data_IF_449538908105
#
_entry.id   IF_449538908105
#
_cell.length_a   1.000
_cell.length_b   1.000
_cell.length_c   1.000
_cell.angle_alpha   90.00
_cell.angle_beta   90.00
_cell.angle_gamma   90.00
#
_symmetry.space_group_name_H-M   'P 1'
#
loop_
_entity.id
_entity.type
_entity.pdbx_description
1 polymer ?
#
# COMPACT_ATOMS: atom_id res chain seq x y z
N UNK A 1 -27.61 31.58 -11.63
CA UNK A 1 -27.63 30.29 -12.01
C UNK A 1 -25.90 29.82 -11.40
N UNK A 2 -26.28 28.87 -10.27
CA UNK A 2 -24.63 28.37 -9.78
C UNK A 2 -23.89 27.32 -10.76
N UNK A 3 -22.92 27.59 -11.16
CA UNK A 3 -22.15 26.86 -12.03
C UNK A 3 -21.85 25.74 -11.20
N UNK A 4 -21.49 24.51 -12.12
CA UNK A 4 -21.39 23.66 -11.12
C UNK A 4 -20.61 22.47 -11.44
N UNK A 5 -19.19 21.76 -11.29
CA UNK A 5 -18.09 20.92 -11.85
C UNK A 5 -18.03 19.78 -10.94
N UNK A 6 -18.26 18.80 -11.71
CA UNK A 6 -17.71 17.38 -11.14
C UNK A 6 -16.78 17.02 -10.54
N UNK A 7 -16.01 16.43 -9.92
CA UNK A 7 -14.76 15.56 -9.60
C UNK A 7 -14.89 14.42 -9.48
N UNK A 8 -14.63 12.87 -10.13
CA UNK A 8 -14.82 11.80 -10.09
C UNK A 8 -13.35 10.96 -9.90
N UNK A 9 -13.21 9.66 -9.48
CA UNK A 9 -12.02 9.18 -8.76
C UNK A 9 -12.38 7.54 -8.56
N UNK A 10 -11.33 6.74 -8.83
CA UNK A 10 -11.37 5.23 -8.46
C UNK A 10 -9.46 5.05 -8.57
N UNK A 11 -9.51 3.89 -7.50
CA UNK A 11 -8.02 3.85 -6.85
C UNK A 11 -7.16 2.34 -7.20
N UNK A 12 -8.19 1.33 -7.64
CA UNK A 12 -7.66 0.11 -8.01
C UNK A 12 -8.28 -0.36 -9.18
N UNK A 13 -7.11 -1.43 -10.25
CA UNK A 13 -7.54 -1.81 -11.20
C UNK A 13 -8.56 -2.99 -11.43
N UNK A 14 -8.99 -2.93 -10.21
CA UNK A 14 -10.18 -3.87 -10.22
C UNK A 14 -11.30 -3.35 -9.73
N UNK A 15 -11.47 -2.07 -9.90
CA UNK A 15 -12.63 -0.81 -10.06
C UNK A 15 -12.78 -0.67 -11.24
N UNK A 16 -14.09 -1.15 -12.10
CA UNK A 16 -14.66 -0.84 -13.59
C UNK A 16 -14.65 0.78 -13.96
N UNK A 17 -14.69 1.22 -14.86
CA UNK A 17 -15.16 2.95 -15.44
C UNK A 17 -16.66 2.82 -15.27
N UNK A 18 -17.38 1.50 -15.23
CA UNK A 18 -18.47 1.73 -14.45
C UNK A 18 -19.03 2.58 -13.32
N UNK A 19 -17.50 2.45 -12.48
CA UNK A 19 -17.22 3.21 -11.14
C UNK A 19 -17.70 4.61 -11.16
N UNK A 20 -16.58 5.39 -12.39
CA UNK A 20 -17.06 6.62 -12.24
C UNK A 20 -18.26 7.66 -13.34
N UNK A 21 -18.56 6.34 -13.55
CA UNK A 21 -19.88 6.40 -14.23
C UNK A 21 -21.19 6.95 -13.69
N UNK A 22 -21.47 5.65 -12.34
CA UNK A 22 -22.11 5.86 -11.29
C UNK A 22 -21.65 6.89 -10.78
N UNK A 23 -20.74 7.67 -9.81
CA UNK A 23 -20.16 8.76 -9.19
C UNK A 23 -20.78 9.78 -10.22
N UNK A 24 -20.45 10.11 -11.60
CA UNK A 24 -21.01 11.05 -12.16
C UNK A 24 -22.14 11.11 -12.56
N UNK A 25 -23.09 10.27 -12.69
CA UNK A 25 -24.49 9.93 -12.57
C UNK A 25 -25.07 10.69 -10.86
N UNK A 26 -24.86 10.19 -10.36
CA UNK A 26 -25.32 10.41 -8.99
C UNK A 26 -25.03 11.68 -9.14
N UNK A 27 -23.95 13.01 -8.86
CA UNK A 27 -23.59 14.00 -8.95
C UNK A 27 -24.54 14.58 -10.13
N UNK A 28 -24.55 14.69 -11.05
CA UNK A 28 -25.39 15.12 -12.28
C UNK A 28 -26.91 15.51 -11.19
N UNK A 29 -27.66 14.23 -10.77
CA UNK A 29 -28.93 14.43 -10.57
C UNK A 29 -28.63 15.03 -9.18
N UNK A 30 -27.83 15.56 -8.34
CA UNK A 30 -28.20 16.10 -7.85
C UNK A 30 -27.78 17.42 -8.32
N UNK A 31 -27.04 17.80 -9.41
CA UNK A 31 -26.95 19.55 -10.31
C UNK A 31 -28.16 19.58 -10.18
N UNK A 32 -29.02 18.45 -10.99
CA UNK A 32 -30.21 18.96 -11.52
C UNK A 32 -31.50 19.23 -10.68
N UNK A 33 -31.30 18.46 -9.33
CA UNK A 33 -32.20 18.83 -8.19
C UNK A 33 -32.04 20.05 -7.69
N UNK A 34 -31.06 20.91 -7.52
CA UNK A 34 -30.53 22.10 -6.85
C UNK A 34 -30.62 23.49 -8.12
N UNK A 35 -30.75 22.87 -9.46
CA UNK A 35 -31.40 23.62 -10.10
C UNK A 35 -29.82 24.35 -10.63
N UNK A 36 -28.94 23.72 -10.73
CA UNK A 36 -27.55 24.02 -10.87
C UNK A 36 -27.17 23.78 -12.62
N UNK A 37 -26.00 24.53 -13.23
CA UNK A 37 -25.32 24.42 -14.58
C UNK A 37 -24.34 23.37 -14.55
N UNK A 38 -24.24 22.70 -15.26
CA UNK A 38 -23.31 21.41 -15.22
C UNK A 38 -21.87 22.33 -16.20
N UNK A 39 -20.74 22.48 -15.70
CA UNK A 39 -19.74 23.23 -16.84
C UNK A 39 -18.68 21.87 -17.55
N UNK A 40 -18.21 21.44 -16.12
CA UNK A 40 -17.09 20.70 -16.42
C UNK A 40 -17.01 19.02 -15.50
N UNK A 41 -16.28 17.95 -16.15
CA UNK A 41 -16.44 17.20 -15.54
C UNK A 41 -15.16 16.19 -15.64
N UNK A 42 -14.22 16.38 -14.21
CA UNK A 42 -12.55 15.85 -14.32
C UNK A 42 -12.94 14.85 -13.34
N UNK A 43 -12.16 13.36 -14.53
CA UNK A 43 -12.11 12.42 -13.37
C UNK A 43 -10.86 12.15 -13.38
N UNK A 44 -10.04 10.65 -12.84
CA UNK A 44 -8.80 10.43 -12.71
C UNK A 44 -8.89 8.98 -12.71
N UNK A 45 -8.29 7.73 -13.68
CA UNK A 45 -8.43 6.51 -13.60
C UNK A 45 -7.30 6.08 -12.98
N UNK A 46 -7.50 5.00 -12.09
CA UNK A 46 -6.58 4.33 -11.59
C UNK A 46 -5.50 4.34 -10.77
N UNK A 47 -5.54 6.20 -10.31
CA UNK A 47 -4.24 6.81 -9.48
C UNK A 47 -4.56 6.82 -8.52
N UNK A 48 -3.88 6.80 -7.21
CA UNK A 48 -3.83 6.67 -5.98
C UNK A 48 -4.74 7.99 -5.21
N UNK A 49 -5.42 8.05 -4.50
CA UNK A 49 -5.69 9.22 -3.97
C UNK A 49 -4.73 10.11 -2.87
N UNK A 50 -4.00 9.56 -2.22
CA UNK A 50 -2.56 10.10 -1.91
C UNK A 50 -1.44 10.71 -2.87
N UNK A 51 -1.96 10.37 -3.80
CA UNK A 51 -1.17 11.46 -4.75
C UNK A 51 -1.77 12.75 -5.48
N UNK A 52 -1.04 13.98 -5.68
CA UNK A 52 -1.96 15.11 -6.33
C UNK A 52 -1.31 15.12 -7.45
N UNK A 53 -0.70 14.08 -8.31
CA UNK A 53 -0.03 14.28 -9.51
C UNK A 53 -1.42 13.80 -10.51
N UNK A 54 -2.67 14.36 -10.14
CA UNK A 54 -3.99 13.35 -11.18
C UNK A 54 -4.03 14.54 -12.38
N UNK A 55 -3.94 14.04 -13.61
CA UNK A 55 -4.27 15.29 -14.60
C UNK A 55 -5.66 15.58 -14.62
N UNK A 56 -6.62 15.05 -13.74
CA UNK A 56 -7.89 15.76 -14.25
C UNK A 56 -8.16 16.55 -12.77
N UNK A 57 -7.18 15.97 -11.58
CA UNK A 57 -7.79 17.05 -10.24
C UNK A 57 -6.48 18.35 -10.75
N UNK A 58 -5.50 18.31 -11.40
CA UNK A 58 -4.68 19.94 -11.49
C UNK A 58 -5.66 20.52 -12.42
N UNK A 59 -6.15 19.67 -13.60
CA UNK A 59 -6.96 20.40 -14.67
C UNK A 59 -8.26 21.21 -13.31
N UNK A 60 -8.84 20.52 -12.83
CA UNK A 60 -9.77 21.54 -12.15
C UNK A 60 -9.33 22.12 -10.77
N UNK A 61 -8.36 22.37 -10.30
CA UNK A 61 -7.71 23.29 -9.70
C UNK A 61 -7.72 24.55 -10.29
N UNK A 62 -7.09 24.23 -11.86
CA UNK A 62 -6.65 25.39 -12.83
C UNK A 62 -8.14 26.20 -13.51
N UNK A 63 -8.61 25.14 -13.20
CA UNK A 63 -10.12 25.39 -13.41
C UNK A 63 -10.65 26.63 -12.84
N UNK A 64 -10.51 26.15 -11.64
CA UNK A 64 -10.93 26.56 -10.22
C UNK A 64 -10.74 28.53 -10.11
N UNK A 65 -9.26 27.92 -10.38
CA UNK A 65 -8.23 29.69 -10.10
C UNK A 65 -9.00 30.54 -11.41
N UNK A 66 -9.50 29.80 -12.18
CA UNK A 66 -9.68 31.09 -13.53
C UNK A 66 -11.27 31.15 -13.49
N UNK A 67 -11.77 31.12 -12.26
CA UNK A 67 -13.55 31.12 -12.04
C UNK A 67 -14.24 30.04 -13.24
N UNK A 68 -13.71 29.35 -13.80
CA UNK A 68 -14.47 28.11 -13.99
C UNK A 68 -16.21 27.75 -13.81
N UNK A 69 -16.03 27.42 -12.60
CA UNK A 69 -17.19 26.94 -11.93
C UNK A 69 -17.66 27.37 -10.35
N UNK A 70 -18.38 27.54 -9.56
CA UNK A 70 -18.84 28.07 -8.30
C UNK A 70 -18.81 27.02 -7.11
N UNK A 71 -19.13 25.40 -7.49
CA UNK A 71 -19.82 24.75 -6.69
C UNK A 71 -18.80 23.34 -7.00
N UNK A 72 -18.21 22.96 -6.43
CA UNK A 72 -17.42 21.71 -6.81
C UNK A 72 -18.33 20.36 -6.12
N UNK A 73 -18.44 19.46 -6.67
CA UNK A 73 -19.13 18.11 -6.11
C UNK A 73 -18.48 16.79 -6.65
N UNK A 74 -18.59 15.93 -5.54
CA UNK A 74 -17.50 14.84 -5.70
C UNK A 74 -18.88 13.74 -4.91
N UNK A 75 -19.04 12.46 -5.09
CA UNK A 75 -19.38 11.31 -4.53
C UNK A 75 -19.12 11.61 -2.79
N UNK A 76 -17.90 11.67 -2.24
CA UNK A 76 -17.61 11.69 -1.14
C UNK A 76 -16.00 12.17 -0.96
N UNK A 77 -15.49 13.30 -0.17
CA UNK A 77 -14.05 13.66 0.47
C UNK A 77 -13.17 12.99 -0.20
N UNK A 78 -13.29 11.05 0.67
CA UNK A 78 -11.88 10.47 0.01
C UNK A 78 -11.88 10.73 -1.06
N UNK A 79 -12.96 10.51 -2.50
CA UNK A 79 -12.54 10.96 -4.16
C UNK A 79 -11.54 12.11 -3.95
N UNK A 80 -11.85 13.12 -3.86
CA UNK A 80 -10.78 14.76 -3.73
C UNK A 80 -9.41 14.08 -3.07
N UNK A 81 -9.50 13.55 -2.03
CA UNK A 81 -8.18 13.42 -1.76
C UNK A 81 -8.31 12.12 0.03
N UNK A 82 -7.28 11.65 0.15
CA UNK A 82 -7.02 10.20 1.42
C UNK A 82 -6.41 10.76 2.52
N UNK A 83 -5.77 11.78 1.99
CA UNK A 83 -4.67 12.72 2.91
C UNK A 83 -5.45 13.76 3.08
N UNK A 84 -5.03 14.18 4.34
CA UNK A 84 -5.23 15.41 5.51
C UNK A 84 -5.34 16.61 4.89
N UNK A 85 -3.68 16.72 4.76
CA UNK A 85 -2.80 17.79 4.26
C UNK A 85 -3.46 18.57 3.07
N UNK A 86 -3.70 17.35 1.89
CA UNK A 86 -4.40 17.58 0.89
C UNK A 86 -5.48 18.41 0.95
N UNK A 87 -6.42 17.72 1.30
CA UNK A 87 -8.04 17.98 1.57
C UNK A 87 -7.99 19.10 2.49
N UNK A 88 -7.35 19.59 3.38
CA UNK A 88 -7.02 21.02 3.91
C UNK A 88 -6.79 22.10 2.77
N UNK A 89 -5.09 21.56 2.21
CA UNK A 89 -4.80 22.42 1.23
C UNK A 89 -5.96 22.51 0.02
N UNK A 90 -6.74 22.16 -0.55
CA UNK A 90 -7.99 21.86 -1.21
C UNK A 90 -8.92 22.50 -0.74
N UNK A 91 -9.65 22.59 0.60
CA UNK A 91 -10.76 23.14 0.73
C UNK A 91 -10.05 24.46 0.80
N UNK A 92 -9.24 25.11 1.49
CA UNK A 92 -8.09 26.69 1.63
C UNK A 92 -8.38 27.01 -0.05
N UNK A 93 -7.65 26.43 -0.75
CA UNK A 93 -7.77 26.66 -2.22
C UNK A 93 -9.29 27.39 -2.79
N UNK A 94 -10.03 26.42 -3.02
CA UNK A 94 -11.12 26.26 -2.97
C UNK A 94 -12.16 27.71 -2.51
N UNK A 95 -11.92 27.52 -1.08
CA UNK A 95 -12.71 29.01 -0.49
C UNK A 95 -12.20 30.08 -0.81
N UNK A 96 -10.77 30.04 -1.13
CA UNK A 96 -9.80 31.62 -1.45
C UNK A 96 -10.83 32.14 -3.11
N UNK A 97 -10.93 31.36 -3.61
CA UNK A 97 -11.56 31.13 -4.76
C UNK A 97 -13.25 31.49 -5.00
N UNK A 98 -13.72 31.23 -3.80
CA UNK A 98 -15.04 31.67 -3.43
C UNK A 98 -15.90 30.38 -4.17
N UNK A 99 -15.30 29.27 -3.95
CA UNK A 99 -15.86 27.99 -4.22
C UNK A 99 -16.32 27.25 -3.79
N UNK A 100 -17.56 26.31 -3.48
CA UNK A 100 -18.26 25.62 -2.04
C UNK A 100 -18.03 24.49 -2.49
N UNK A 101 -17.37 23.32 -1.73
CA UNK A 101 -17.48 22.05 -1.82
C UNK A 101 -18.53 21.39 -1.30
N UNK A 102 -18.96 20.40 -2.22
CA UNK A 102 -20.31 19.61 -2.10
C UNK A 102 -19.80 18.35 -2.38
N UNK A 103 -20.41 17.04 -1.19
CA UNK A 103 -20.36 16.02 -1.69
C UNK A 103 -21.50 15.61 -1.07
N UNK A 104 -21.70 13.97 -2.02
CA UNK A 104 -23.08 13.21 -1.49
C UNK A 104 -23.08 12.70 0.09
N UNK A 105 -22.39 12.64 0.27
CA UNK A 105 -22.06 11.55 1.41
C UNK A 105 -22.15 12.52 2.40
N UNK A 106 -21.53 13.71 2.89
CA UNK A 106 -21.29 14.81 3.61
C UNK A 106 -21.96 16.02 3.72
N UNK A 107 -22.36 16.29 2.49
CA UNK A 107 -23.16 17.18 2.35
C UNK A 107 -22.04 18.55 1.64
N UNK A 108 -22.80 19.25 2.39
CA UNK A 108 -21.75 21.17 2.25
C UNK A 108 -20.37 20.77 3.09
N UNK A 109 -19.49 20.97 2.55
CA UNK A 109 -18.25 20.60 3.35
C UNK A 109 -17.41 21.51 3.96
N UNK A 110 -16.91 22.13 5.57
CA UNK A 110 -16.43 22.98 5.75
C UNK A 110 -15.57 22.63 6.84
N UNK A 111 -14.64 23.43 7.31
CA UNK A 111 -13.34 22.91 8.28
C UNK A 111 -13.37 22.44 9.09
N UNK A 112 -15.02 22.02 9.73
CA UNK A 112 -14.85 21.33 11.02
C UNK A 112 -14.85 19.58 10.24
N UNK A 113 -15.97 19.44 9.21
CA UNK A 113 -15.30 18.42 8.30
C UNK A 113 -14.50 17.70 7.87
N UNK A 114 -13.54 18.85 7.24
CA UNK A 114 -12.11 18.73 6.90
C UNK A 114 -11.22 18.15 8.52
N UNK A 115 -11.29 19.03 9.63
CA UNK A 115 -10.62 18.54 10.61
C UNK A 115 -10.78 17.12 11.04
N UNK A 116 -12.58 16.98 11.32
CA UNK A 116 -12.92 15.75 11.94
C UNK A 116 -12.49 14.45 11.20
N UNK A 117 -13.21 13.97 9.79
CA UNK A 117 -12.62 13.59 8.83
C UNK A 117 -11.19 12.81 8.85
N UNK A 118 -10.37 13.80 8.41
CA UNK A 118 -9.19 13.40 8.41
C UNK A 118 -8.39 12.83 9.93
N UNK A 119 -9.05 13.15 11.04
CA UNK A 119 -8.53 12.74 12.52
C UNK A 119 -9.21 11.47 12.42
N UNK A 120 -10.39 11.32 12.44
CA UNK A 120 -10.86 9.84 12.52
C UNK A 120 -10.41 8.96 10.85
N UNK A 121 -10.10 9.04 9.90
CA UNK A 121 -8.93 8.66 8.96
C UNK A 121 -7.76 8.24 9.41
N UNK A 122 -7.01 9.18 10.31
CA UNK A 122 -6.05 8.76 10.87
C UNK A 122 -6.12 7.95 12.28
N UNK A 123 -6.79 7.94 13.06
CA UNK A 123 -7.15 6.96 13.82
C UNK A 123 -7.67 5.87 13.46
N UNK A 124 -8.52 5.04 12.31
CA UNK A 124 -9.15 4.04 11.90
C UNK A 124 -7.74 3.36 11.10
N UNK A 125 -6.73 4.14 10.30
CA UNK A 125 -5.57 3.66 9.58
C UNK A 125 -4.58 2.84 11.31
N UNK A 126 -4.87 3.63 11.85
CA UNK A 126 -3.44 3.62 13.22
C UNK A 126 -4.31 2.23 13.95
N UNK A 127 -5.63 1.93 13.82
CA UNK A 127 -6.40 0.99 14.42
C UNK A 127 -6.06 -0.63 13.93
N UNK A 128 -6.57 0.07 12.64
CA UNK A 128 -6.25 -1.74 11.51
C UNK A 128 -5.07 -1.68 11.57
N UNK A 129 -4.01 -0.93 11.54
CA UNK A 129 -2.72 -1.31 11.51
C UNK A 129 -2.51 -2.13 12.93
N UNK A 130 -2.70 -1.53 14.19
CA UNK A 130 -2.58 -2.14 15.42
C UNK A 130 -3.17 -3.47 15.52
N UNK A 131 -4.52 -4.01 15.13
CA UNK A 131 -5.66 -5.17 14.50
C UNK A 131 -4.53 -5.97 13.98
N UNK A 132 -3.48 -5.71 12.78
CA UNK A 132 -3.10 -6.57 11.69
C UNK A 132 -2.18 -7.04 12.20
N UNK A 133 -0.86 -5.87 13.13
CA UNK A 133 0.03 -6.41 13.28
C UNK A 133 -0.27 -7.69 14.91
N UNK A 134 -1.31 -7.22 15.65
CA UNK A 134 -1.54 -7.85 16.58
C UNK A 134 -2.13 -9.21 15.99
N UNK A 135 -2.50 -9.62 15.40
CA UNK A 135 -2.91 -10.63 14.45
C UNK A 135 -1.87 -11.54 14.24
N UNK A 136 -0.80 -10.93 13.20
CA UNK A 136 0.84 -11.24 12.73
C UNK A 136 1.42 -12.10 14.10
N UNK A 137 1.65 -11.16 14.95
CA UNK A 137 2.35 -11.42 16.60
C UNK A 137 1.50 -13.02 17.01
N UNK A 138 0.17 -12.84 17.12
CA UNK A 138 -0.38 -13.94 17.19
C UNK A 138 0.08 -15.30 16.78
N UNK A 139 0.22 -15.03 15.23
CA UNK A 139 1.10 -16.41 14.29
C UNK A 139 2.22 -16.56 14.77
N UNK A 140 3.07 -15.86 14.42
CA UNK A 140 4.43 -16.06 14.93
C UNK A 140 4.67 -16.85 16.27
N UNK A 141 3.63 -16.26 17.56
CA UNK A 141 3.87 -17.28 18.61
C UNK A 141 3.52 -18.77 18.76
N UNK A 142 2.11 -18.88 17.68
CA UNK A 142 2.23 -19.80 17.24
C UNK A 142 3.50 -20.47 16.13
N UNK A 143 4.56 -20.28 15.94
CA UNK A 143 5.49 -20.81 14.91
C UNK A 143 4.89 -20.84 13.56
N UNK A 144 4.42 -19.59 13.36
CA UNK A 144 3.48 -19.74 11.86
C UNK A 144 4.24 -18.49 11.00
N UNK A 145 4.24 -18.49 10.17
CA UNK A 145 5.21 -16.94 9.02
C UNK A 145 3.98 -16.15 9.69
N UNK A 146 4.67 -14.44 9.89
CA UNK A 146 3.93 -13.33 9.78
C UNK A 146 3.97 -13.22 8.53
N UNK A 147 4.82 -13.43 7.56
CA UNK A 147 5.20 -13.05 6.35
C UNK A 147 5.50 -13.42 5.27
N UNK A 148 6.00 -13.27 4.36
CA UNK A 148 7.31 -13.79 3.27
C UNK A 148 6.85 -15.23 3.31
N UNK A 149 7.89 -16.10 2.25
CA UNK A 149 8.61 -17.33 2.33
C UNK A 149 9.98 -17.25 2.70
N UNK A 150 10.73 -17.98 3.29
CA UNK A 150 12.22 -17.98 2.93
C UNK A 150 12.59 -19.73 1.93
N UNK A 151 13.75 -19.48 1.52
CA UNK A 151 14.18 -20.17 0.11
C UNK A 151 14.40 -21.80 1.39
N UNK A 152 13.83 -22.93 0.70
CA UNK A 152 13.87 -23.81 1.44
C UNK A 152 12.82 -24.47 2.05
N UNK A 153 11.27 -23.64 2.07
CA UNK A 153 10.29 -24.13 2.34
C UNK A 153 9.02 -23.50 1.63
N UNK A 154 8.19 -24.71 1.42
CA UNK A 154 6.92 -24.61 1.00
C UNK A 154 5.67 -23.97 1.77
N UNK A 155 4.87 -22.90 1.39
CA UNK A 155 3.55 -22.68 2.13
C UNK A 155 2.61 -23.89 1.83
N UNK A 156 2.32 -24.05 2.98
CA UNK A 156 1.37 -25.06 3.00
C UNK A 156 -0.36 -24.16 3.06
N UNK A 157 -1.16 -24.89 1.95
CA UNK A 157 -2.48 -24.32 1.33
C UNK A 157 -3.13 -25.34 2.16
N UNK A 158 -4.06 -24.99 3.48
CA UNK A 158 -5.19 -25.73 3.91
C UNK A 158 -6.19 -24.76 4.50
N UNK A 159 -7.08 -25.67 4.23
CA UNK A 159 -8.58 -25.00 4.86
C UNK A 159 -8.87 -25.49 6.23
N UNK A 160 -9.55 -24.27 7.01
CA UNK A 160 -9.68 -25.71 8.30
C UNK A 160 -11.47 -25.60 8.47
N UNK A 161 -12.13 -26.42 9.34
CA UNK A 161 -12.82 -26.98 9.78
C UNK A 161 -14.25 -25.91 8.61
N UNK A 162 -14.20 -24.63 8.94
CA UNK A 162 -15.36 -23.61 8.54
C UNK A 162 -14.94 -23.39 7.02
N UNK A 163 -13.83 -23.74 6.14
CA UNK A 163 -13.61 -23.63 4.89
C UNK A 163 -13.00 -22.64 4.63
N UNK A 164 -11.99 -21.95 5.85
CA UNK A 164 -11.28 -20.53 5.70
C UNK A 164 -9.81 -20.91 5.91
N UNK A 165 -9.06 -20.51 4.72
CA UNK A 165 -7.71 -20.63 4.37
C UNK A 165 -6.89 -20.37 6.00
N UNK A 166 -5.83 -21.24 6.31
CA UNK A 166 -5.14 -21.31 7.43
C UNK A 166 -3.74 -20.62 6.62
N UNK A 167 -3.55 -19.79 7.49
CA UNK A 167 -2.02 -18.93 6.91
C UNK A 167 -1.07 -19.07 7.70
N UNK A 168 0.48 -19.43 6.81
CA UNK A 168 1.74 -19.21 7.57
C UNK A 168 2.11 -20.16 8.38
N UNK A 169 1.73 -21.45 7.73
CA UNK A 169 2.32 -22.82 7.87
C UNK A 169 3.03 -23.10 6.39
N UNK A 170 3.97 -23.73 7.03
CA UNK A 170 5.35 -24.38 6.00
C UNK A 170 5.23 -25.33 6.32
N UNK A 171 6.19 -25.89 5.26
CA UNK A 171 6.98 -27.29 5.36
C UNK A 171 8.27 -27.07 4.32
N UNK A 172 9.01 -28.53 4.80
CA UNK A 172 10.15 -28.18 4.05
C UNK A 172 10.13 -28.57 2.64
N UNK A 173 11.14 -27.71 2.31
CA UNK A 173 11.58 -28.20 0.45
C UNK A 173 12.38 -28.58 0.68
N UNK A 174 12.41 -30.58 0.52
CA UNK A 174 13.87 -31.32 0.91
C UNK A 174 14.99 -30.94 -0.16
N UNK A 175 14.33 -30.85 -1.63
CA UNK A 175 15.31 -30.44 -2.49
C UNK A 175 16.15 -28.66 -2.53
N UNK A 176 15.33 -27.76 -2.65
CA UNK A 176 15.72 -26.64 -1.70
C UNK A 176 16.94 -26.49 -0.13
N UNK A 177 16.25 -27.34 0.77
CA UNK A 177 16.96 -27.30 1.64
C UNK A 177 18.25 -28.28 1.70
N UNK A 178 18.29 -29.46 0.57
CA UNK A 178 19.65 -29.73 0.47
C UNK A 178 20.66 -28.38 -0.21
N UNK A 179 20.12 -27.62 -0.91
CA UNK A 179 20.82 -26.72 -1.35
C UNK A 179 21.18 -25.81 -0.02
N UNK A 180 20.80 -25.37 0.48
CA UNK A 180 21.10 -24.40 1.82
C UNK A 180 21.87 -25.46 2.35
N UNK A 181 21.77 -26.36 2.85
CA UNK A 181 22.66 -27.40 3.68
C UNK A 181 24.44 -27.14 2.73
N UNK A 182 24.19 -27.28 1.62
CA UNK A 182 25.31 -26.95 0.75
C UNK A 182 26.00 -25.80 0.99
N UNK A 183 25.57 -24.91 0.86
CA UNK A 183 25.44 -23.53 1.02
C UNK A 183 26.81 -23.41 2.31
N UNK A 184 25.86 -23.90 3.58
CA UNK A 184 26.70 -23.87 4.36
C UNK A 184 28.08 -24.26 5.11
N UNK A 185 27.71 -25.91 4.32
CA UNK A 185 29.50 -26.31 3.84
C UNK A 185 30.29 -25.90 3.33
N UNK A 186 29.74 -25.50 1.97
CA UNK A 186 30.99 -24.66 1.20
C UNK A 186 31.37 -23.67 1.91
N UNK A 187 30.66 -22.59 2.07
CA UNK A 187 30.51 -21.93 3.45
C UNK A 187 31.80 -21.55 4.24
N UNK A 188 31.95 -22.49 5.14
CA UNK A 188 32.23 -23.63 6.02
C UNK A 188 33.79 -23.78 6.02
N UNK A 189 34.05 -24.47 4.41
CA UNK A 189 34.89 -25.15 4.14
C UNK A 189 35.73 -23.49 3.40
N UNK A 190 35.71 -22.39 3.98
CA UNK A 190 36.46 -21.10 3.42
C UNK A 190 35.95 -20.80 1.85
N UNK A 191 34.92 -21.45 1.32
CA UNK A 191 34.55 -20.68 -0.37
C UNK A 191 33.78 -19.99 0.19
N UNK A 192 33.69 -18.63 -0.78
CA UNK A 192 33.29 -17.11 -0.68
C UNK A 192 31.86 -17.18 -1.09
N UNK A 193 30.76 -16.23 -0.66
CA UNK A 193 29.82 -16.30 -1.05
C UNK A 193 29.67 -16.08 -2.42
N UNK A 194 30.54 -15.36 -3.30
CA UNK A 194 30.75 -15.08 -4.52
C UNK A 194 30.91 -16.40 -5.26
N UNK A 195 31.86 -17.43 -4.83
CA UNK A 195 32.42 -18.41 -5.87
C UNK A 195 31.19 -19.65 -5.74
N UNK A 196 30.61 -19.48 -4.48
CA UNK A 196 29.06 -20.33 -4.20
C UNK A 196 27.87 -20.00 -5.07
N UNK A 197 27.74 -18.72 -5.23
CA UNK A 197 26.89 -18.02 -6.61
C UNK A 197 26.87 -18.57 -7.73
N UNK A 198 28.30 -18.40 -8.03
CA UNK A 198 28.68 -19.01 -9.78
C UNK A 198 28.92 -20.29 -9.42
N UNK A 199 29.27 -21.14 -8.29
CA UNK A 199 29.10 -22.73 -9.17
C UNK A 199 27.15 -22.91 -8.98
N UNK A 200 26.60 -22.58 -8.35
CA UNK A 200 25.18 -23.03 -8.41
C UNK A 200 24.49 -22.41 -9.62
N UNK A 201 25.10 -20.99 -10.13
CA UNK A 201 24.48 -21.01 -11.65
C UNK A 201 24.86 -21.46 -12.41
N UNK A 202 26.21 -21.91 -12.62
CA UNK A 202 27.09 -22.96 -13.70
C UNK A 202 26.30 -24.17 -13.60
N UNK A 203 25.59 -24.31 -12.69
CA UNK A 203 25.30 -25.90 -12.75
C UNK A 203 23.35 -25.57 -12.51
N UNK A 204 22.96 -24.29 -13.20
CA UNK A 204 21.78 -24.28 -13.41
C UNK A 204 20.63 -24.67 -12.50
N UNK A 205 20.93 -24.82 -10.95
CA UNK A 205 20.03 -24.39 -9.69
C UNK A 205 19.68 -22.93 -9.23
N UNK A 206 18.26 -23.07 -9.27
CA UNK A 206 17.35 -21.90 -9.43
C UNK A 206 17.39 -21.41 -8.14
N UNK A 207 17.52 -20.05 -8.50
CA UNK A 207 17.88 -19.46 -6.52
C UNK A 207 16.25 -19.01 -6.41
N UNK A 208 16.33 -18.16 -5.78
CA UNK A 208 14.80 -17.85 -4.84
C UNK A 208 13.90 -16.80 -5.56
N UNK A 209 12.98 -17.22 -5.76
CA UNK A 209 11.90 -16.75 -7.00
C UNK A 209 12.37 -17.20 -8.44
N UNK A 210 13.28 -17.79 -8.57
CA UNK A 210 13.34 -18.51 -9.82
C UNK A 210 14.05 -18.28 -10.64
N UNK A 211 15.23 -16.85 -9.91
CA UNK A 211 16.42 -16.16 -10.35
C UNK A 211 17.56 -17.02 -10.16
N UNK A 212 18.34 -15.83 -10.81
CA UNK A 212 19.84 -17.02 -10.63
C UNK A 212 20.08 -16.14 -8.90
N UNK A 213 21.25 -17.11 -8.49
CA UNK A 213 22.01 -16.41 -7.16
C UNK A 213 22.77 -15.18 -7.28
N UNK A 214 23.05 -14.32 -6.67
CA UNK A 214 23.77 -13.22 -6.33
C UNK A 214 24.44 -13.59 -5.58
N UNK A 215 25.72 -13.29 -4.86
CA UNK A 215 26.71 -13.14 -3.63
C UNK A 215 26.17 -12.47 -2.40
N UNK A 216 24.92 -11.14 -2.61
CA UNK A 216 23.75 -10.36 -1.57
C UNK A 216 22.90 -11.63 -1.32
N UNK A 217 22.64 -12.33 -2.27
CA UNK A 217 21.67 -13.65 -1.64
C UNK A 217 21.79 -14.65 -0.49
N UNK A 218 23.15 -14.81 -0.71
CA UNK A 218 23.96 -16.32 0.36
C UNK A 218 24.21 -15.37 1.39
N UNK A 219 25.54 -14.64 1.40
CA UNK A 219 25.89 -13.63 2.23
C UNK A 219 24.86 -12.67 3.11
N UNK A 220 24.08 -11.76 2.49
CA UNK A 220 23.14 -10.88 3.25
C UNK A 220 23.58 -9.71 3.39
N UNK A 221 22.95 -8.96 4.89
CA UNK A 221 23.22 -8.32 5.83
C UNK A 221 22.61 -8.80 7.29
N UNK A 222 24.03 -9.09 8.16
CA UNK A 222 23.24 -9.56 9.73
C UNK A 222 22.54 -8.81 10.44
N UNK A 223 23.37 -7.25 10.13
CA UNK A 223 22.02 -6.80 10.99
C UNK A 223 20.84 -6.66 10.61
N UNK A 224 20.59 -6.68 9.39
CA UNK A 224 18.99 -7.20 8.95
C UNK A 224 18.25 -8.54 9.38
N UNK A 225 19.26 -9.65 9.55
CA UNK A 225 18.77 -10.75 9.15
C UNK A 225 18.61 -11.33 7.64
N UNK A 226 19.17 -11.00 6.83
CA UNK A 226 18.81 -10.97 5.16
C UNK A 226 19.91 -12.16 4.69
N UNK A 227 19.56 -12.85 3.96
CA UNK A 227 20.47 -13.65 2.89
C UNK A 227 20.33 -15.02 3.83
N UNK A 228 20.76 -16.32 3.07
CA UNK A 228 20.55 -17.74 3.60
C UNK A 228 21.51 -17.86 4.73
N UNK A 229 22.68 -17.02 5.14
CA UNK A 229 23.64 -17.34 6.14
C UNK A 229 23.44 -16.52 7.23
N UNK A 230 22.49 -15.95 7.12
CA UNK A 230 22.39 -14.80 8.29
C UNK A 230 20.65 -14.96 8.85
N UNK A 231 19.69 -16.09 7.89
CA UNK A 231 18.40 -16.23 8.46
C UNK A 231 18.37 -17.19 9.54
N UNK A 232 18.10 -16.67 10.96
CA UNK A 232 17.86 -17.64 12.04
C UNK A 232 17.07 -18.64 11.42
N UNK A 233 15.70 -18.99 10.90
CA UNK A 233 14.86 -19.13 10.34
C UNK A 233 15.29 -20.74 10.60
N UNK A 234 16.70 -21.31 9.86
CA UNK A 234 17.28 -22.18 9.59
C UNK A 234 18.07 -22.90 10.68
N UNK A 235 18.16 -22.55 12.25
CA UNK A 235 18.23 -23.03 12.90
C UNK A 235 17.20 -23.20 14.11
N UNK A 236 15.74 -22.82 13.42
CA UNK A 236 14.48 -23.42 14.37
C UNK A 236 13.66 -22.15 14.60
N UNK A 237 14.68 -20.68 14.67
CA UNK A 237 14.39 -19.72 15.47
C UNK A 237 13.66 -18.44 14.27
N UNK A 238 12.12 -18.26 14.79
CA UNK A 238 11.09 -17.17 13.51
C UNK A 238 11.44 -15.75 14.02
N UNK A 239 12.11 -15.28 13.35
CA UNK A 239 12.43 -14.30 13.99
C UNK A 239 11.61 -12.70 13.18
N UNK A 240 10.47 -12.38 13.73
CA UNK A 240 9.69 -11.64 13.63
C UNK A 240 9.83 -9.96 14.03
N UNK A 241 9.46 -9.05 12.78
CA UNK A 241 9.42 -7.28 13.11
C UNK A 241 10.88 -6.81 13.61
N UNK A 242 11.82 -7.56 13.03
CA UNK A 242 13.30 -6.67 13.35
C UNK A 242 13.36 -5.05 13.23
N UNK A 243 12.40 -4.61 12.16
CA UNK A 243 12.92 -3.45 11.64
C UNK A 243 11.63 -2.69 11.32
N UNK A 244 11.25 -1.55 12.15
CA UNK A 244 10.09 -0.45 12.27
C UNK A 244 10.41 0.49 10.57
N UNK A 245 9.41 0.44 9.78
CA UNK A 245 9.75 1.19 8.41
C UNK A 245 8.99 2.37 8.51
N UNK A 246 9.79 4.31 8.69
CA UNK A 246 8.88 4.92 8.62
C UNK A 246 9.04 6.09 7.08
N UNK A 247 8.01 6.70 7.05
CA UNK A 247 7.98 7.01 5.89
C UNK A 247 8.51 8.67 5.97
N UNK A 248 9.68 8.72 5.06
CA UNK A 248 10.07 9.72 5.07
C UNK A 248 9.46 11.57 4.76
N UNK A 249 8.71 12.32 5.28
CA UNK A 249 7.91 13.45 5.22
C UNK A 249 8.05 14.25 3.88
N UNK A 250 9.83 14.20 3.85
CA UNK A 250 10.26 15.32 2.63
C UNK A 250 10.32 14.40 1.21
N UNK A 251 10.79 13.19 1.18
CA UNK A 251 11.04 12.48 0.35
C UNK A 251 9.84 11.36 -0.09
N UNK A 252 9.07 11.17 0.55
CA UNK A 252 8.04 10.21 0.81
C UNK A 252 8.36 8.29 0.91
N UNK A 253 9.58 8.27 1.12
CA UNK A 253 10.63 7.10 0.88
C UNK A 253 10.49 6.53 2.05
N UNK A 254 9.89 5.36 2.47
CA UNK A 254 10.51 4.18 3.77
C UNK A 254 12.08 4.27 3.88
N UNK A 255 12.01 4.52 5.28
CA UNK A 255 13.42 4.31 5.91
C UNK A 255 13.01 3.63 6.73
N UNK A 256 14.30 2.12 6.56
CA UNK A 256 14.05 1.20 7.87
C UNK A 256 14.56 1.58 9.49
N UNK A 257 14.02 1.68 10.31
CA UNK A 257 15.23 1.75 11.56
C UNK A 257 15.22 0.07 12.13
N UNK A 258 15.72 -0.02 12.55
CA UNK A 258 16.07 -1.33 13.72
C UNK A 258 15.19 -0.79 14.61
N UNK A 259 14.68 -2.16 15.38
CA UNK A 259 13.76 -2.19 16.70
C UNK A 259 15.50 -2.31 17.34
N UNK A 260 15.07 -1.57 18.82
CA UNK A 260 15.92 -2.28 19.87
C UNK A 260 14.91 -3.22 20.61
N UNK A 261 15.91 -4.55 20.58
CA UNK A 261 15.00 -5.31 21.34
C UNK A 261 15.47 -5.54 22.97
#
# INVERSE_FOLDING_TARGET
MMRAAIYARYSSDNQRDASIDDQVRQCRKRIESDGWRLTEVYSDHAISGASTLRPGYQKMLTDARNGGFDVLIAEAMDRLSRDQEDIAGLYKQLSFADIQIITLSEGEVNELHVGLKGTMNALFLKDLAQKTRRGLEGRVRQGKSGGGNAYGYDVVKKMDAAGEPIRGERRINEAEAAIIVRIFDEFIQGRSPKKIAHALNHEGVPGPTGNTWGPSTIHGNWRRGTGILNNELYIGRLVWNRQRFIKDPDTGRRRGRARVQ
#
